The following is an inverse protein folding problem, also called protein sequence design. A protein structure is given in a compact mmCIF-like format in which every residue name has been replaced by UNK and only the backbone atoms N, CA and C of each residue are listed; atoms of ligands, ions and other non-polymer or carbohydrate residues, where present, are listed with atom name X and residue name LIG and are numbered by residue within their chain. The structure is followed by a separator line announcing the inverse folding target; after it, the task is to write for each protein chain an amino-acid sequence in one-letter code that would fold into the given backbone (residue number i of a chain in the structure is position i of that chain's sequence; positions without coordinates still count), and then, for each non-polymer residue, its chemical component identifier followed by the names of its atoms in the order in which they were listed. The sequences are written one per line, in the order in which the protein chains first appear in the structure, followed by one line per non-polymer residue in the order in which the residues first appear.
data_IF_508087516152
#
_entry.id   IF_508087516152
#
_cell.length_a   1.000
_cell.length_b   1.000
_cell.length_c   1.000
_cell.angle_alpha   90.00
_cell.angle_beta   90.00
_cell.angle_gamma   90.00
#
_symmetry.space_group_name_H-M   'P 1'
#
loop_
_entity.id
_entity.type
_entity.pdbx_description
1 polymer ?
#
# COMPACT_ATOMS: atom_id res chain seq x y z
N UNK A 1 32.08 -3.37 53.34
CA UNK A 1 31.80 -1.78 52.46
C UNK A 1 31.49 -2.55 51.36
N UNK A 2 30.26 -3.11 51.14
CA UNK A 2 29.94 -3.48 49.75
C UNK A 2 30.12 -2.45 49.11
N UNK A 3 30.59 -2.66 48.29
CA UNK A 3 29.27 -2.92 46.81
C UNK A 3 29.78 -3.51 45.24
N UNK A 4 29.84 -4.51 45.15
CA UNK A 4 29.84 -5.05 43.41
C UNK A 4 28.81 -4.19 42.88
N UNK A 5 29.19 -3.60 41.78
CA UNK A 5 28.07 -3.15 40.20
C UNK A 5 28.92 -3.60 38.92
N UNK A 6 29.04 -4.33 38.33
CA UNK A 6 28.41 -4.87 36.94
C UNK A 6 28.55 -4.01 36.17
N UNK A 7 28.98 -3.77 34.94
CA UNK A 7 29.02 -3.50 33.71
C UNK A 7 27.57 -3.18 33.01
N UNK A 8 27.22 -1.94 32.30
CA UNK A 8 25.93 -1.30 31.88
C UNK A 8 26.23 -2.53 30.80
N UNK A 9 25.85 -3.87 30.26
CA UNK A 9 25.57 -4.56 28.95
C UNK A 9 24.56 -3.17 28.51
N UNK A 10 24.61 -2.77 27.36
CA UNK A 10 24.03 -2.29 26.74
C UNK A 10 22.29 -2.93 26.47
N UNK A 11 21.36 -2.70 26.80
CA UNK A 11 19.90 -3.46 26.40
C UNK A 11 19.65 -3.31 25.36
N UNK A 12 19.81 -4.18 24.57
CA UNK A 12 19.40 -3.93 23.01
C UNK A 12 17.72 -4.06 23.35
N UNK A 13 17.16 -2.99 23.24
CA UNK A 13 15.99 -2.86 23.17
C UNK A 13 14.98 -3.16 21.87
N UNK A 14 15.02 -5.01 22.10
CA UNK A 14 14.10 -5.49 20.29
C UNK A 14 13.41 -4.78 20.01
N UNK A 15 13.83 -3.92 19.09
CA UNK A 15 13.10 -3.41 17.91
C UNK A 15 11.95 -4.24 17.03
N UNK A 16 10.68 -3.67 17.94
CA UNK A 16 9.40 -4.19 17.60
C UNK A 16 9.28 -4.91 16.21
N UNK A 17 8.83 -6.11 15.59
CA UNK A 17 9.15 -6.76 14.02
C UNK A 17 8.69 -6.21 13.37
N UNK A 18 7.58 -5.15 13.87
CA UNK A 18 6.67 -4.58 12.84
C UNK A 18 7.72 -3.41 12.09
N UNK A 19 8.77 -2.89 12.62
CA UNK A 19 9.64 -1.63 12.01
C UNK A 19 10.55 -2.72 10.78
N UNK A 20 11.03 -3.94 11.25
CA UNK A 20 11.82 -4.49 10.67
C UNK A 20 10.99 -5.23 8.98
N UNK A 21 9.65 -5.19 8.86
CA UNK A 21 9.12 -5.84 7.88
C UNK A 21 8.58 -4.15 7.38
N UNK A 22 8.71 -3.17 7.89
CA UNK A 22 8.37 -2.52 6.79
C UNK A 22 9.33 -1.90 5.92
N UNK A 23 10.55 -1.52 6.80
CA UNK A 23 12.13 -1.61 6.07
C UNK A 23 12.19 -2.19 5.01
N UNK A 24 12.01 -4.04 4.99
CA UNK A 24 12.91 -4.74 3.94
C UNK A 24 11.37 -4.46 3.11
N UNK A 25 10.37 -5.01 3.23
CA UNK A 25 9.38 -4.48 2.37
C UNK A 25 9.64 -3.24 1.02
N UNK A 26 9.89 -2.13 1.80
CA UNK A 26 9.05 -0.78 1.62
C UNK A 26 9.24 -0.79 -0.65
N UNK A 27 9.77 -0.77 -0.79
CA UNK A 27 10.08 -1.15 -2.03
C UNK A 27 8.81 -1.81 -2.97
N UNK A 28 8.23 -3.38 -2.24
CA UNK A 28 7.34 -3.76 -2.70
C UNK A 28 6.18 -3.15 -2.06
N UNK A 29 5.83 -2.56 -1.33
CA UNK A 29 4.47 -1.60 -1.02
C UNK A 29 4.53 -0.53 -1.85
N UNK A 30 5.51 -0.23 -2.37
CA UNK A 30 5.50 0.83 -3.75
C UNK A 30 5.18 1.17 -5.03
N UNK A 31 5.63 -0.07 -5.66
CA UNK A 31 5.82 -1.14 -6.97
C UNK A 31 4.53 -0.75 -7.81
N UNK A 32 3.32 -1.53 -6.99
CA UNK A 32 1.95 -1.16 -7.71
C UNK A 32 0.98 -0.20 -7.55
N UNK A 33 1.90 0.83 -6.73
CA UNK A 33 1.13 2.26 -6.98
C UNK A 33 1.75 2.79 -8.18
N UNK A 34 3.21 2.80 -8.83
CA UNK A 34 3.61 3.33 -9.51
C UNK A 34 3.03 2.58 -11.04
N UNK A 35 2.98 1.36 -11.24
CA UNK A 35 2.28 0.50 -12.08
C UNK A 35 1.43 -0.18 -11.68
N UNK A 36 0.30 -0.01 -11.70
CA UNK A 36 -0.57 -0.76 -11.00
C UNK A 36 -1.32 -1.89 -11.06
N UNK A 37 -0.59 -2.59 -12.40
CA UNK A 37 -0.91 -3.76 -12.69
C UNK A 37 0.36 -4.99 -11.80
N UNK A 38 1.55 -4.10 -11.18
CA UNK A 38 2.21 -5.00 -11.01
C UNK A 38 1.72 -5.13 -9.26
N UNK A 39 0.55 -4.82 -8.94
CA UNK A 39 0.04 -5.23 -7.49
C UNK A 39 0.60 -6.85 -7.03
N UNK A 40 0.71 -7.65 -7.96
CA UNK A 40 1.00 -9.07 -7.37
C UNK A 40 2.37 -9.11 -7.48
N UNK A 41 3.13 -8.56 -7.70
CA UNK A 41 4.45 -8.80 -7.25
C UNK A 41 5.12 -8.68 -5.73
N UNK A 42 4.76 -8.30 -4.88
CA UNK A 42 5.18 -8.77 -3.75
C UNK A 42 4.77 -10.01 -3.32
N UNK A 43 3.51 -10.48 -3.70
CA UNK A 43 2.48 -12.04 -3.36
C UNK A 43 3.44 -13.10 -4.11
N UNK A 44 3.95 -12.91 -5.18
CA UNK A 44 4.90 -13.69 -5.91
C UNK A 44 6.62 -13.64 -5.52
N UNK A 45 7.35 -13.11 -4.74
CA UNK A 45 8.36 -12.41 -3.62
C UNK A 45 8.35 -12.96 -2.42
N UNK A 46 9.40 -12.42 -2.07
CA UNK A 46 10.37 -12.77 -0.47
C UNK A 46 8.99 -11.79 0.36
N UNK A 47 8.73 -11.28 -0.64
CA UNK A 47 7.66 -10.55 0.50
C UNK A 47 6.30 -10.86 0.87
N UNK A 48 6.29 -12.11 0.47
CA UNK A 48 4.79 -12.83 0.32
C UNK A 48 4.36 -13.05 1.63
N UNK A 49 5.41 -13.13 2.48
CA UNK A 49 4.59 -13.60 4.26
C UNK A 49 4.60 -11.95 5.00
N UNK A 50 4.65 -10.75 4.57
CA UNK A 50 4.66 -9.59 4.92
C UNK A 50 3.55 -9.44 4.89
N UNK A 51 2.87 -8.67 6.07
CA UNK A 51 1.49 -8.16 6.29
C UNK A 51 1.41 -7.17 5.74
N UNK A 52 3.36 -5.90 5.89
CA UNK A 52 3.06 -4.59 5.29
C UNK A 52 2.74 -4.63 3.56
N UNK A 53 3.55 -5.75 3.37
CA UNK A 53 3.61 -5.54 1.45
C UNK A 53 1.99 -6.56 1.35
N UNK A 54 1.41 -7.47 1.39
CA UNK A 54 0.09 -8.08 1.68
C UNK A 54 -0.67 -6.87 1.69
N UNK A 55 -1.02 -5.72 3.02
CA UNK A 55 -1.80 -5.04 2.65
C UNK A 55 -1.63 -3.58 1.58
N UNK A 56 -0.22 -3.17 1.12
CA UNK A 56 -0.42 -2.55 0.28
C UNK A 56 -0.62 -2.97 -1.18
N UNK A 57 -0.13 -4.50 -1.28
CA UNK A 57 -1.51 -5.22 -2.67
C UNK A 57 -2.69 -5.46 -2.83
N UNK A 58 -3.26 -5.49 -1.72
CA UNK A 58 -5.00 -5.41 -1.70
C UNK A 58 -4.29 -4.28 -1.91
N UNK A 59 -4.68 -3.07 -1.20
CA UNK A 59 -4.90 -1.83 -1.74
C UNK A 59 -4.60 -1.43 -3.33
N UNK A 60 -3.57 -1.81 -3.87
CA UNK A 60 -3.22 -1.53 -4.95
C UNK A 60 -3.97 -2.33 -6.22
N UNK A 61 -4.98 -3.88 -5.53
CA UNK A 61 -5.55 -4.52 -6.60
C UNK A 61 -7.00 -3.38 -6.47
N UNK A 62 -7.31 -3.08 -5.26
CA UNK A 62 -8.38 -2.38 -5.18
C UNK A 62 -8.40 -0.61 -6.08
N UNK A 63 -7.06 -0.46 -6.23
CA UNK A 63 -6.74 0.54 -6.74
C UNK A 63 -7.54 0.60 -8.21
N UNK A 64 -6.08 -0.47 -9.04
CA UNK A 64 -6.33 -0.87 -10.13
C UNK A 64 -7.92 -1.46 -10.73
N UNK A 65 -9.11 -2.32 -9.93
CA UNK A 65 -10.19 -2.17 -10.00
C UNK A 65 -11.15 -0.79 -10.28
N UNK A 66 -10.52 -0.33 -9.37
CA UNK A 66 -11.46 1.27 -9.27
C UNK A 66 -10.70 1.93 -10.78
N UNK A 67 -9.67 1.58 -11.15
CA UNK A 67 -9.30 2.45 -12.46
C UNK A 67 -9.81 1.91 -13.57
N UNK A 68 -10.43 0.44 -13.33
CA UNK A 68 -10.66 -0.61 -14.49
C UNK A 68 -12.39 0.27 -14.78
N UNK A 69 -13.32 0.26 -13.38
CA UNK A 69 -14.41 0.50 -13.62
C UNK A 69 -14.40 1.99 -13.77
N UNK A 70 -13.59 3.04 -13.66
CA UNK A 70 -13.54 4.01 -14.61
C UNK A 70 -13.27 4.29 -15.90
N UNK A 71 -12.75 3.65 -16.60
CA UNK A 71 -12.75 3.20 -17.77
C UNK A 71 -13.83 2.50 -18.52
N UNK A 72 -14.34 1.74 -18.12
CA UNK A 72 -15.57 0.98 -18.51
C UNK A 72 -16.71 1.82 -18.23
N UNK A 73 -17.39 2.36 -17.16
CA UNK A 73 -18.17 3.23 -17.40
C UNK A 73 -17.78 4.29 -17.89
N UNK A 74 -16.97 4.96 -17.83
CA UNK A 74 -16.77 6.26 -18.73
C UNK A 74 -16.74 6.29 -20.46
N UNK A 75 -16.70 5.20 -20.68
CA UNK A 75 -16.68 4.53 -22.47
C UNK A 75 -17.55 4.24 -22.66
N UNK A 76 -18.24 3.39 -21.57
CA UNK A 76 -19.83 3.34 -22.51
C UNK A 76 -21.02 4.36 -22.15
N UNK A 77 -20.74 5.54 -21.18
CA UNK A 77 -21.48 6.14 -21.09
C UNK A 77 -21.41 7.64 -22.36
N UNK A 78 -21.67 8.18 -23.17
CA UNK A 78 -21.41 8.80 -24.54
C UNK A 78 -21.51 10.35 -23.75
N UNK A 79 -21.08 11.33 -24.18
CA UNK A 79 -20.85 12.76 -23.54
C UNK A 79 -20.43 12.78 -22.13
N UNK A 80 -21.30 12.31 -21.16
CA UNK A 80 -21.15 12.39 -19.67
C UNK A 80 -19.68 11.91 -19.24
N UNK A 81 -19.85 10.30 -19.81
CA UNK A 81 -18.83 9.15 -19.49
C UNK A 81 -17.42 10.06 -19.63
N UNK A 82 -17.50 10.49 -21.56
CA UNK A 82 -16.54 10.93 -21.82
C UNK A 82 -15.72 12.20 -21.42
N UNK A 83 -16.73 12.95 -20.69
CA UNK A 83 -16.51 14.82 -20.60
C UNK A 83 -15.99 14.76 -18.97
N UNK A 84 -17.13 13.84 -18.25
CA UNK A 84 -17.38 14.35 -16.65
C UNK A 84 -16.37 12.83 -16.01
N UNK A 85 -16.70 11.44 -16.48
CA UNK A 85 -16.28 10.57 -15.46
C UNK A 85 -15.01 9.79 -15.70
N UNK A 86 -14.76 9.85 -17.46
CA UNK A 86 -13.02 10.05 -17.71
C UNK A 86 -12.33 10.67 -16.96
N UNK A 87 -12.06 12.21 -17.01
CA UNK A 87 -11.35 13.15 -16.36
C UNK A 87 -11.25 13.43 -14.63
N UNK A 88 -12.71 13.54 -14.71
CA UNK A 88 -12.61 13.31 -12.85
C UNK A 88 -12.11 11.87 -12.26
N UNK A 89 -13.02 10.53 -12.95
CA UNK A 89 -12.51 9.55 -12.23
C UNK A 89 -11.08 9.15 -12.63
N UNK A 90 -9.74 9.23 -13.66
CA UNK A 90 -8.93 9.48 -13.93
C UNK A 90 -8.15 10.34 -12.72
N UNK A 91 -8.65 11.43 -12.44
CA UNK A 91 -7.93 12.24 -11.37
C UNK A 91 -8.18 11.51 -9.92
N UNK A 92 -9.49 11.26 -9.91
CA UNK A 92 -9.75 10.59 -8.34
C UNK A 92 -8.89 9.04 -8.50
N UNK A 93 -8.95 8.37 -9.43
CA UNK A 93 -8.05 7.50 -9.10
C UNK A 93 -6.23 7.51 -9.14
N UNK A 94 -5.42 8.67 -9.38
CA UNK A 94 -4.65 9.13 -9.40
C UNK A 94 -4.11 9.53 -8.33
N UNK A 95 -4.92 10.88 -7.38
CA UNK A 95 -4.95 11.26 -6.24
C UNK A 95 -4.98 9.75 -4.79
N UNK A 96 -5.62 8.88 -5.31
CA UNK A 96 -5.81 7.24 -4.39
C UNK A 96 -4.18 6.94 -4.76
N UNK A 97 -3.97 6.89 -5.59
CA UNK A 97 -2.47 6.16 -5.95
C UNK A 97 -1.44 6.83 -5.42
N UNK A 98 -1.25 8.26 -5.61
CA UNK A 98 -0.22 8.96 -4.67
C UNK A 98 -0.65 8.87 -3.11
N UNK A 99 -2.33 8.85 -2.78
CA UNK A 99 -2.41 8.60 -1.11
C UNK A 99 -1.74 6.76 -0.69
N UNK A 100 -1.97 6.18 -1.72
CA UNK A 100 -1.11 4.65 -1.10
C UNK A 100 0.02 5.05 -1.44
N UNK A 101 0.68 5.83 -1.74
CA UNK A 101 2.40 5.67 -1.92
C UNK A 101 2.80 6.52 -0.74
N UNK A 102 1.83 7.56 -0.35
CA UNK A 102 2.24 8.25 0.70
C UNK A 102 2.20 7.51 1.91
N UNK A 103 1.41 6.62 1.85
CA UNK A 103 0.87 5.70 2.95
C UNK A 103 2.15 4.71 3.18
N UNK A 104 2.69 3.93 1.88
CA UNK A 104 3.51 3.50 2.14
C UNK A 104 4.87 3.68 2.43
N UNK A 105 5.58 4.97 1.77
CA UNK A 105 6.69 5.88 2.03
C UNK A 105 6.73 5.90 4.02
N UNK A 106 5.81 6.17 4.07
CA UNK A 106 5.56 6.37 6.14
C UNK A 106 5.27 4.71 6.44
N UNK A 107 5.24 3.92 6.06
CA UNK A 107 5.20 2.53 6.86
C UNK A 107 3.90 2.35 7.31
N UNK A 108 2.54 3.19 7.03
CA UNK A 108 1.14 2.79 7.49
C UNK A 108 0.60 1.87 6.58
N UNK A 109 -0.08 1.32 6.97
CA UNK A 109 -1.07 0.70 6.80
C UNK A 109 -2.64 1.24 6.94
N UNK A 110 -2.58 2.44 5.91
CA UNK A 110 -3.86 3.00 6.20
C UNK A 110 -4.78 2.37 4.76
N UNK A 111 -5.80 2.54 4.87
CA UNK A 111 -7.01 2.41 3.64
C UNK A 111 -7.10 3.46 3.17
N UNK A 112 -7.31 3.23 1.51
CA UNK A 112 -7.25 4.05 0.90
C UNK A 112 -8.76 4.59 0.81
N UNK A 113 -9.42 6.00 0.98
CA UNK A 113 -10.23 6.41 1.18
C UNK A 113 -11.54 5.68 -0.43
N UNK A 114 -12.62 5.54 0.31
CA UNK A 114 -13.98 4.83 -0.85
C UNK A 114 -13.56 3.64 -0.64
N UNK A 115 -12.14 3.36 -1.52
CA UNK A 115 -12.42 1.86 -2.20
C UNK A 115 -11.38 1.01 -1.05
N UNK A 116 -10.32 1.01 -0.30
CA UNK A 116 -10.17 0.42 0.97
C UNK A 116 -10.19 -0.30 1.88
N UNK A 117 -11.58 -0.24 1.35
CA UNK A 117 -12.78 -0.93 2.79
C UNK A 117 -12.48 -2.69 2.68
N UNK A 118 -12.18 -3.12 1.61
CA UNK A 118 -12.22 -4.65 1.04
C UNK A 118 -11.20 -4.97 1.32
N UNK A 119 -11.10 -6.52 1.76
CA UNK A 119 -10.25 -7.40 1.38
C UNK A 119 -10.20 -8.76 0.56
N UNK A 120 -9.22 -8.68 -0.37
CA UNK A 120 -9.23 -9.52 -1.45
C UNK A 120 -8.16 -10.76 -1.43
N UNK A 121 -7.19 -9.95 -0.62
CA UNK A 121 -5.40 -10.79 -0.55
C UNK A 121 -5.60 -11.31 0.88
N UNK A 122 -5.77 -12.44 1.05
CA UNK A 122 -5.05 -13.23 2.73
C UNK A 122 -3.54 -13.27 2.80
#
# INVERSE_FOLDING_TARGET
MEENTTGQEGVEVPKAPQNDDVEKNKVMAIVGYVIPILFFVPLISEAKNSPFAKFHANQQLLLLLAAIAVNVVGTVIPVLGWFIILPLGTIAVFVLAIMGIINAVKGEMKKLPMIGGYEIIK
#
